data_IF_197338175099
#
_entry.id   IF_197338175099
#
_cell.length_a   1.000
_cell.length_b   1.000
_cell.length_c   1.000
_cell.angle_alpha   90.00
_cell.angle_beta   90.00
_cell.angle_gamma   90.00
#
_symmetry.space_group_name_H-M   'P 1'
#
loop_
_entity.id
_entity.type
_entity.pdbx_description
1 polymer ?
#
# COMPACT_ATOMS: atom_id res chain seq x y z
N UNK A 1 52.15 -19.88 20.26
CA UNK A 1 51.72 -20.77 19.08
C UNK A 1 50.30 -20.92 18.53
N UNK A 2 49.45 -20.27 17.53
CA UNK A 2 48.33 -20.26 17.20
C UNK A 2 47.90 -22.25 16.88
N UNK A 3 46.70 -22.44 17.20
CA UNK A 3 46.20 -23.42 16.60
C UNK A 3 44.72 -23.37 16.88
N UNK A 4 43.75 -22.97 15.96
CA UNK A 4 41.88 -23.32 16.57
C UNK A 4 40.78 -22.43 16.12
N UNK A 5 40.70 -21.09 15.16
CA UNK A 5 40.07 -21.15 14.76
C UNK A 5 38.44 -21.59 14.01
N UNK A 6 38.00 -22.90 14.83
CA UNK A 6 36.94 -23.62 14.29
C UNK A 6 35.75 -22.65 14.49
N UNK A 7 35.85 -21.93 13.08
CA UNK A 7 34.83 -21.09 12.01
C UNK A 7 33.44 -22.43 12.81
N UNK A 8 32.86 -22.29 13.80
CA UNK A 8 31.27 -22.81 13.93
C UNK A 8 30.48 -21.96 12.81
N UNK A 9 30.05 -23.21 11.59
CA UNK A 9 29.35 -21.95 10.96
C UNK A 9 28.66 -21.21 11.52
N UNK A 10 28.35 -19.82 10.98
CA UNK A 10 27.22 -18.78 11.28
C UNK A 10 26.09 -19.54 10.96
N UNK A 11 25.51 -19.87 11.81
CA UNK A 11 23.93 -20.60 11.40
C UNK A 11 23.56 -19.99 10.86
N UNK A 12 22.92 -20.19 9.04
CA UNK A 12 22.78 -19.09 8.69
C UNK A 12 21.44 -18.58 8.86
N UNK A 13 21.64 -17.72 10.03
CA UNK A 13 20.49 -17.31 10.65
C UNK A 13 19.73 -16.25 9.18
N UNK A 14 19.01 -17.23 8.22
CA UNK A 14 17.81 -16.53 7.26
C UNK A 14 17.27 -15.59 8.01
N UNK A 15 17.91 -14.32 7.71
CA UNK A 15 17.79 -12.90 7.42
C UNK A 15 16.96 -12.90 6.55
N UNK A 16 15.84 -14.18 6.12
CA UNK A 16 14.61 -13.75 5.02
C UNK A 16 13.93 -12.53 5.77
N UNK A 17 14.13 -12.01 5.21
CA UNK A 17 13.15 -10.22 5.36
C UNK A 17 12.24 -10.89 4.44
N UNK A 18 11.70 -11.86 5.38
CA UNK A 18 10.02 -12.26 5.09
C UNK A 18 9.88 -10.61 5.52
N UNK A 19 9.21 -10.18 4.10
CA UNK A 19 8.07 -8.58 4.37
C UNK A 19 7.36 -9.01 5.76
N UNK A 20 7.46 -8.03 6.33
CA UNK A 20 7.08 -8.00 7.53
C UNK A 20 5.76 -8.35 7.42
N UNK A 21 4.94 -9.39 7.49
CA UNK A 21 3.09 -9.80 6.56
C UNK A 21 2.23 -8.94 7.48
N UNK A 22 2.57 -8.34 8.74
CA UNK A 22 1.96 -7.63 9.44
C UNK A 22 2.35 -5.83 8.66
N UNK A 23 3.36 -5.82 8.82
CA UNK A 23 4.00 -4.59 7.76
C UNK A 23 3.09 -4.28 6.64
N UNK A 24 3.06 -5.14 5.57
CA UNK A 24 2.38 -5.20 4.42
C UNK A 24 0.64 -4.85 5.11
N UNK A 25 0.19 -6.20 5.14
CA UNK A 25 -0.98 -5.72 5.88
C UNK A 25 -2.17 -4.45 6.26
N UNK A 26 -0.96 -4.26 7.53
CA UNK A 26 -1.23 -2.92 7.75
C UNK A 26 -1.43 -2.13 6.59
N UNK A 27 -0.41 -1.43 6.02
CA UNK A 27 -0.26 -0.42 5.08
C UNK A 27 -1.09 -0.94 3.32
N UNK A 28 -1.48 -2.13 3.44
CA UNK A 28 -2.38 -2.56 2.55
C UNK A 28 -3.49 -1.83 3.07
N UNK A 29 -4.06 -1.81 4.51
CA UNK A 29 -5.41 -2.00 4.98
C UNK A 29 -5.66 -0.18 5.33
N UNK A 30 -4.82 0.81 5.52
CA UNK A 30 -4.75 2.03 5.15
C UNK A 30 -4.97 2.32 4.06
N UNK A 31 -3.89 2.06 3.05
CA UNK A 31 -4.59 2.31 1.57
C UNK A 31 -5.91 2.30 1.17
N UNK A 32 -6.10 0.97 1.33
CA UNK A 32 -7.14 0.76 0.76
C UNK A 32 -8.90 1.01 1.21
N UNK A 33 -8.47 1.07 2.86
CA UNK A 33 -9.58 2.26 3.71
C UNK A 33 -9.67 3.78 2.81
N UNK A 34 -7.90 4.07 3.05
CA UNK A 34 -8.30 6.11 2.66
C UNK A 34 -8.56 6.00 0.83
N UNK A 35 -8.58 4.94 -0.09
CA UNK A 35 -8.54 5.36 -1.24
C UNK A 35 -10.69 4.99 -1.17
N UNK A 36 -11.38 3.93 -0.83
CA UNK A 36 -12.83 3.43 -0.15
C UNK A 36 -13.29 4.29 0.12
N UNK A 37 -12.66 4.93 0.94
CA UNK A 37 -13.04 6.07 2.14
C UNK A 37 -13.40 7.31 1.73
N UNK A 38 -12.42 7.64 0.35
CA UNK A 38 -12.41 9.08 -0.09
C UNK A 38 -13.68 8.57 -1.53
N UNK A 39 -13.62 7.32 -1.83
CA UNK A 39 -15.23 7.08 -3.14
C UNK A 39 -16.54 7.23 -2.45
N UNK A 40 -15.91 6.94 -1.26
CA UNK A 40 -17.67 6.56 -0.55
C UNK A 40 -17.79 8.17 -0.16
N UNK A 41 -16.95 9.11 0.57
CA UNK A 41 -17.17 10.44 0.68
C UNK A 41 -17.48 11.12 -0.83
N UNK A 42 -17.05 11.07 -1.69
CA UNK A 42 -17.70 11.49 -3.19
C UNK A 42 -18.92 11.01 -3.58
N UNK A 43 -19.42 9.82 -3.39
CA UNK A 43 -20.47 8.91 -3.35
C UNK A 43 -21.62 9.79 -2.39
N UNK A 44 -21.16 9.92 -1.62
CA UNK A 44 -21.98 10.98 -0.27
C UNK A 44 -21.98 12.22 -0.71
N UNK A 45 -21.30 13.10 -1.13
CA UNK A 45 -21.10 14.41 -1.51
C UNK A 45 -21.97 14.62 -3.38
N UNK A 46 -21.59 13.56 -4.15
CA UNK A 46 -22.75 13.54 -5.33
C UNK A 46 -23.79 13.29 -5.31
N UNK A 47 -23.86 12.51 -4.68
CA UNK A 47 -25.43 11.36 -4.92
C UNK A 47 -26.55 11.26 -3.55
N UNK A 48 -25.42 11.24 -2.40
CA UNK A 48 -26.37 11.61 -1.08
C UNK A 48 -27.01 13.12 -0.65
N UNK A 49 -26.22 13.77 -0.69
CA UNK A 49 -26.41 15.39 -0.26
C UNK A 49 -27.70 15.51 -1.31
N UNK A 50 -27.56 15.50 -2.60
CA UNK A 50 -29.03 15.97 -3.78
C UNK A 50 -30.01 14.38 -3.33
N UNK A 51 -29.68 13.51 -3.61
CA UNK A 51 -30.75 12.56 -2.80
C UNK A 51 -31.64 12.97 -1.61
N UNK A 52 -30.75 13.16 -0.89
CA UNK A 52 -31.75 13.69 0.76
C UNK A 52 -32.56 15.30 0.59
N UNK A 53 -31.73 16.19 -0.54
CA UNK A 53 -32.48 17.32 -0.37
C UNK A 53 -33.90 16.72 -1.78
N UNK A 54 -33.90 15.93 -2.56
CA UNK A 54 -34.82 16.24 -3.62
C UNK A 54 -35.56 14.70 -3.36
N UNK A 55 -35.49 14.06 -2.27
CA UNK A 55 -36.49 12.75 -1.67
C UNK A 55 -36.20 12.14 -2.59
N UNK A 56 -35.18 11.36 -3.80
CA UNK A 56 -34.98 10.65 -4.62
C UNK A 56 -34.52 9.03 -3.56
N UNK A 57 -34.65 8.10 -4.59
CA UNK A 57 -34.54 6.81 -4.13
C UNK A 57 -33.21 6.65 -3.09
N UNK A 58 -33.36 6.46 -2.17
CA UNK A 58 -32.83 6.21 -0.99
C UNK A 58 -31.64 5.17 -1.77
N UNK A 59 -32.91 4.29 -1.94
CA UNK A 59 -32.30 2.51 -2.05
C UNK A 59 -31.02 2.57 -3.66
N UNK A 60 -31.10 3.41 -4.47
CA UNK A 60 -29.94 3.78 -5.39
C UNK A 60 -28.95 4.05 -4.60
N UNK A 61 -29.07 5.19 -3.75
CA UNK A 61 -27.73 5.57 -3.30
C UNK A 61 -26.68 4.70 -2.39
N UNK A 62 -27.43 3.40 -1.50
CA UNK A 62 -27.09 2.44 -1.11
C UNK A 62 -26.56 1.45 -1.30
N UNK A 63 -27.40 1.20 -2.62
CA UNK A 63 -26.85 -0.11 -3.62
C UNK A 63 -25.68 0.72 -4.15
N UNK A 64 -25.21 2.07 -4.36
CA UNK A 64 -24.13 2.16 -4.55
C UNK A 64 -22.94 2.63 -4.20
N UNK A 65 -23.08 2.88 -2.30
CA UNK A 65 -22.62 2.95 -1.55
C UNK A 65 -22.18 1.06 -1.34
N UNK A 66 -23.01 0.44 -1.15
CA UNK A 66 -22.43 -0.94 -1.02
C UNK A 66 -21.72 -1.68 -2.57
N UNK A 67 -21.88 -0.97 -3.92
CA UNK A 67 -20.80 -1.55 -4.51
C UNK A 67 -19.39 -1.11 -4.53
N UNK A 68 -19.45 -0.08 -4.64
CA UNK A 68 -18.06 1.13 -3.95
C UNK A 68 -17.38 0.25 -3.34
N UNK A 69 -18.04 -0.46 -1.90
CA UNK A 69 -17.23 -0.89 -1.17
C UNK A 69 -16.75 -2.26 -1.02
N UNK A 70 -17.62 -3.40 -2.32
CA UNK A 70 -17.29 -4.76 -2.37
C UNK A 70 -16.51 -4.44 -3.94
N UNK A 71 -16.78 -3.56 -4.47
CA UNK A 71 -15.41 -3.50 -5.30
C UNK A 71 -14.09 -3.08 -5.18
N UNK A 72 -14.09 -1.82 -4.43
CA UNK A 72 -13.42 -1.19 -3.79
C UNK A 72 -12.00 -2.29 -3.27
N UNK A 73 -12.93 -2.85 -1.96
CA UNK A 73 -12.25 -3.73 -1.72
C UNK A 73 -11.49 -4.99 -2.69
N UNK A 74 -12.26 -5.34 -3.24
CA UNK A 74 -12.31 -6.45 -4.07
C UNK A 74 -11.27 -6.51 -5.10
N UNK A 75 -11.23 -5.13 -5.82
CA UNK A 75 -9.91 -4.87 -6.85
C UNK A 75 -8.73 -4.43 -6.02
N UNK A 76 -8.72 -3.99 -4.67
CA UNK A 76 -7.64 -3.60 -3.96
C UNK A 76 -6.86 -5.08 -3.77
N UNK A 77 -7.67 -6.18 -3.35
CA UNK A 77 -7.09 -7.33 -3.01
C UNK A 77 -6.96 -8.26 -4.49
N UNK A 78 -7.20 -8.20 -5.43
CA UNK A 78 -7.17 -9.13 -6.47
C UNK A 78 -6.04 -8.38 -7.24
N UNK A 79 -5.84 -6.77 -7.34
CA UNK A 79 -4.77 -6.20 -7.95
C UNK A 79 -3.67 -5.24 -6.98
N UNK A 80 -4.39 -4.33 -6.15
CA UNK A 80 -3.17 -3.51 -5.65
C UNK A 80 -2.36 -4.15 -4.26
N UNK A 81 -2.76 -5.78 -3.73
CA UNK A 81 -2.23 -6.59 -2.92
C UNK A 81 -0.92 -7.22 -3.91
N UNK A 82 -1.15 -7.48 -5.15
CA UNK A 82 -0.07 -8.34 -5.70
C UNK A 82 0.60 -7.45 -6.56
N UNK A 83 0.34 -6.16 -6.61
CA UNK A 83 1.44 -4.96 -7.25
C UNK A 83 2.35 -4.76 -5.84
N UNK A 84 1.33 -4.52 -4.42
CA UNK A 84 2.49 -4.22 -3.87
C UNK A 84 3.25 -4.87 -3.49
N UNK A 85 2.85 -6.08 -3.30
CA UNK A 85 3.86 -7.29 -3.38
C UNK A 85 5.42 -7.11 -4.29
N UNK A 86 4.71 -7.15 -5.61
CA UNK A 86 5.62 -7.18 -6.57
C UNK A 86 6.73 -5.61 -6.54
N UNK A 87 6.51 -4.94 -5.95
CA UNK A 87 7.17 -3.63 -5.50
C UNK A 87 7.86 -3.67 -4.79
N UNK A 88 7.67 -4.04 -3.67
CA UNK A 88 8.42 -4.32 -2.41
C UNK A 88 9.32 -5.16 -2.48
N UNK A 89 9.12 -6.10 -3.65
CA UNK A 89 10.41 -7.50 -3.83
C UNK A 89 11.12 -6.49 -4.65
N UNK A 90 10.83 -5.94 -6.02
CA UNK A 90 11.21 -4.98 -6.45
C UNK A 90 12.28 -3.91 -5.42
N UNK A 91 12.00 -3.21 -5.08
CA UNK A 91 12.53 -2.19 -4.13
C UNK A 91 13.43 -2.86 -2.80
N UNK A 92 13.55 -4.35 -2.46
CA UNK A 92 14.61 -4.61 -1.67
C UNK A 92 16.22 -3.73 -1.70
N UNK A 93 16.62 -3.73 -2.88
CA UNK A 93 18.18 -3.48 -2.75
C UNK A 93 17.92 -2.14 -2.54
N UNK A 94 17.06 -1.18 -2.29
CA UNK A 94 16.74 -0.02 -2.08
C UNK A 94 16.46 0.98 -0.81
N UNK A 95 17.48 1.20 -0.08
CA UNK A 95 18.03 1.55 1.40
C UNK A 95 17.38 3.17 1.30
N UNK A 96 16.93 3.73 0.57
CA UNK A 96 15.92 5.04 0.13
C UNK A 96 14.83 4.85 0.77
N UNK A 97 14.16 5.54 1.99
CA UNK A 97 12.71 5.00 1.92
C UNK A 97 12.01 5.97 1.62
N UNK A 98 12.54 7.59 0.86
CA UNK A 98 11.96 8.00 -0.23
C UNK A 98 11.79 7.42 -1.50
N UNK A 99 12.08 7.12 -1.86
CA UNK A 99 12.02 5.93 -3.64
C UNK A 99 10.18 4.98 -2.91
N UNK A 100 10.78 4.41 -1.90
CA UNK A 100 9.71 3.50 -1.66
C UNK A 100 8.33 4.41 -2.27
N UNK A 101 8.12 5.68 -1.14
CA UNK A 101 7.15 6.79 -1.03
C UNK A 101 7.21 7.05 -2.47
N UNK A 102 7.65 7.29 -3.41
CA UNK A 102 7.52 7.99 -4.55
C UNK A 102 7.35 6.48 -5.73
N UNK A 103 7.41 5.40 -5.23
CA UNK A 103 7.43 4.28 -6.08
C UNK A 103 5.76 3.93 -5.62
N UNK A 104 5.59 3.99 -4.53
CA UNK A 104 4.07 3.25 -4.36
C UNK A 104 3.11 4.45 -4.39
N UNK A 105 3.78 5.59 -4.75
CA UNK A 105 3.10 6.71 -5.71
C UNK A 105 2.84 6.62 -7.28
N UNK A 106 3.80 6.36 -7.55
CA UNK A 106 3.96 6.42 -9.08
C UNK A 106 3.27 5.00 -9.69
N UNK A 107 3.67 3.92 -9.02
CA UNK A 107 2.75 2.73 -9.87
C UNK A 107 2.11 2.13 -9.96
N UNK A 108 0.96 2.05 -8.30
CA UNK A 108 -0.31 2.11 -9.02
C UNK A 108 -1.01 3.43 -9.76
N UNK A 109 -0.58 4.37 -9.60
CA UNK A 109 -1.47 5.56 -10.21
C UNK A 109 -1.18 5.47 -12.01
N UNK A 110 0.19 5.30 -12.33
CA UNK A 110 0.37 4.27 -13.87
C UNK A 110 -0.18 3.34 -14.30
N UNK A 111 -0.13 2.12 -13.48
CA UNK A 111 -1.36 1.02 -13.81
C UNK A 111 -2.36 1.07 -13.25
N UNK A 112 -3.20 1.77 -13.10
CA UNK A 112 -4.60 1.71 -12.91
C UNK A 112 -4.91 2.59 -14.16
N UNK A 113 -4.37 4.19 -14.28
CA UNK A 113 -4.31 5.02 -15.43
C UNK A 113 -4.18 3.88 -16.84
N UNK A 114 -3.32 3.18 -17.20
CA UNK A 114 -3.34 2.63 -18.52
C UNK A 114 -4.33 1.17 -18.02
N UNK A 115 -4.57 0.81 -17.10
CA UNK A 115 -6.07 -0.36 -17.18
C UNK A 115 -7.00 0.31 -17.04
N UNK A 116 -6.98 1.67 -17.09
CA UNK A 116 -8.37 2.40 -17.39
C UNK A 116 -7.88 2.47 -18.85
N UNK A 117 -7.17 3.08 -18.90
CA UNK A 117 -7.56 3.85 -20.69
C UNK A 117 -7.41 2.49 -21.50
N UNK A 118 -6.66 1.51 -21.56
CA UNK A 118 -7.13 0.14 -21.81
C UNK A 118 -8.66 -0.74 -22.12
N UNK A 119 -9.42 -0.08 -20.81
CA UNK A 119 -10.92 -0.78 -20.59
C UNK A 119 -11.45 0.22 -21.70
N UNK A 120 -11.08 1.14 -22.14
CA UNK A 120 -11.98 2.47 -22.72
C UNK A 120 -12.39 3.78 -21.53
N UNK A 121 -11.53 4.15 -20.84
CA UNK A 121 -11.84 5.11 -20.03
C UNK A 121 -10.59 5.99 -20.94
N UNK A 122 -10.22 6.04 -21.60
CA UNK A 122 -9.15 6.91 -22.52
C UNK A 122 -8.00 7.32 -22.01
N UNK A 123 -7.06 7.93 -22.88
CA UNK A 123 -5.82 8.47 -22.38
C UNK A 123 -5.58 9.84 -22.18
N UNK A 124 -6.45 10.62 -21.83
CA UNK A 124 -6.03 12.07 -21.55
C UNK A 124 -5.76 12.06 -19.83
N UNK A 125 -4.62 13.04 -20.21
CA UNK A 125 -3.43 13.45 -19.06
C UNK A 125 -4.23 13.90 -17.95
N UNK A 126 -5.61 14.64 -17.84
CA UNK A 126 -6.21 15.00 -16.93
C UNK A 126 -6.71 13.79 -16.05
N UNK A 127 -7.06 12.34 -16.50
CA UNK A 127 -7.44 11.68 -16.02
C UNK A 127 -6.58 10.77 -15.11
N UNK A 128 -4.75 11.35 -15.43
CA UNK A 128 -4.55 11.19 -14.26
C UNK A 128 -4.27 11.53 -13.26
N UNK A 129 -4.98 12.77 -12.98
CA UNK A 129 -5.42 13.38 -11.11
C UNK A 129 -5.86 12.26 -10.36
N UNK A 130 -7.34 11.73 -11.52
CA UNK A 130 -8.23 11.46 -10.80
C UNK A 130 -7.45 10.02 -9.72
N UNK A 131 -6.44 9.25 -10.90
CA UNK A 131 -5.61 7.90 -10.82
C UNK A 131 -4.77 8.23 -9.81
N UNK A 132 -4.34 9.34 -9.81
CA UNK A 132 -3.46 9.71 -8.27
C UNK A 132 -3.73 9.84 -7.03
N UNK A 133 -5.06 9.62 -6.83
CA UNK A 133 -5.85 9.40 -5.37
C UNK A 133 -5.62 8.02 -5.12
N UNK A 134 -5.29 6.97 -6.13
CA UNK A 134 -5.04 5.75 -6.01
C UNK A 134 -3.56 5.59 -5.67
N UNK A 135 -2.77 6.14 -6.00
CA UNK A 135 -1.40 6.10 -6.01
C UNK A 135 -1.06 6.82 -4.69
N UNK A 136 -1.39 8.21 -4.09
CA UNK A 136 -1.92 8.92 -2.65
C UNK A 136 -2.03 8.05 -1.67
N UNK A 137 -2.96 6.95 -1.91
CA UNK A 137 -2.89 6.11 -0.59
C UNK A 137 -2.23 4.96 -0.56
N UNK A 138 -1.84 4.47 -1.76
CA UNK A 138 -0.79 3.32 -1.44
C UNK A 138 0.71 4.46 -0.65
N UNK A 139 0.98 5.26 -1.51
CA UNK A 139 1.91 6.42 -0.85
C UNK A 139 1.51 6.34 0.92
N UNK A 140 0.24 6.77 0.83
CA UNK A 140 0.48 6.74 2.64
C UNK A 140 0.34 5.53 3.59
N UNK A 141 0.00 4.82 2.62
CA UNK A 141 -0.01 3.53 3.06
C UNK A 141 1.61 2.71 3.45
N UNK A 142 2.38 3.12 2.46
CA UNK A 142 3.61 2.81 2.35
C UNK A 142 4.81 3.42 3.59
N UNK A 143 4.02 4.74 3.54
CA UNK A 143 4.35 5.66 4.79
C UNK A 143 4.49 5.63 6.60
N UNK A 144 2.99 4.97 6.39
CA UNK A 144 2.32 4.58 7.74
C UNK A 144 3.41 3.70 8.45
N UNK A 145 3.56 2.80 7.44
CA UNK A 145 4.36 1.81 7.69
C UNK A 145 5.65 1.81 8.41
N UNK A 146 6.70 3.23 7.90
CA UNK A 146 7.75 3.33 7.94
C UNK A 146 8.70 2.87 9.15
N UNK A 147 7.93 3.10 10.95
CA UNK A 147 7.93 3.03 11.83
C UNK A 147 8.08 1.89 12.25
N UNK A 148 7.40 0.91 12.19
CA UNK A 148 7.28 -0.75 11.90
C UNK A 148 8.40 -1.11 11.77
N UNK A 149 9.04 -0.40 10.54
CA UNK A 149 10.20 -1.19 10.02
C UNK A 149 11.93 -0.68 11.12
N UNK A 150 11.67 0.48 11.65
CA UNK A 150 12.55 0.75 12.01
C UNK A 150 12.41 0.10 13.66
N UNK A 151 11.50 -0.47 14.41
CA UNK A 151 11.68 -0.72 15.29
C UNK A 151 12.13 -2.65 15.14
N UNK A 152 11.79 -3.20 14.14
CA UNK A 152 12.55 -4.25 13.59
C UNK A 152 13.75 -4.43 13.84
N UNK A 153 14.28 -3.22 13.11
CA UNK A 153 16.16 -3.16 13.35
C UNK A 153 17.23 -2.97 14.29
N UNK A 154 16.16 -2.38 15.48
CA UNK A 154 16.33 -2.15 16.67
C UNK A 154 16.26 -2.91 17.77
N UNK A 155 15.09 -3.54 17.61
CA UNK A 155 15.55 -4.86 18.35
C UNK A 155 16.73 -5.94 17.87
N UNK A 156 17.19 -5.92 17.07
CA UNK A 156 17.93 -7.05 16.23
C UNK A 156 19.55 -6.58 16.57
N UNK A 157 19.93 -4.99 16.96
CA UNK A 157 21.38 -5.07 17.41
C UNK A 157 22.23 -5.83 18.85
N UNK A 158 22.83 -6.40 18.38
CA UNK A 158 23.43 -6.97 19.09
C UNK A 158 23.71 -6.85 20.49
N UNK A 159 23.27 -7.08 21.69
CA UNK A 159 23.87 -6.31 22.73
C UNK A 159 25.48 -6.43 22.79
N UNK A 160 26.32 -5.33 22.80
CA UNK A 160 27.85 -5.65 22.70
C UNK A 160 28.39 -6.03 24.27
N UNK A 161 29.28 -6.97 24.03
CA UNK A 161 29.88 -7.52 25.56
C UNK A 161 29.84 -6.55 26.53
N UNK A 162 29.72 -6.44 27.75
CA UNK A 162 30.36 -5.76 28.67
C UNK A 162 31.32 -5.52 28.90
N UNK A 163 31.93 -3.69 28.70
CA UNK A 163 33.35 -3.74 29.04
C UNK A 163 33.65 -4.29 30.48
N UNK A 164 35.02 -4.92 30.52
CA UNK A 164 35.85 -5.37 31.56
C UNK A 164 36.88 -4.31 31.65
#
# INVERSE_FOLDING_TARGET
>A
MALGEAAQPQAVRSHRVILDAYAFIKGWLIATSLWVGLLLFLVAASYGVPAARDGTDAGHVWGLLGMVVFYGFGVSLVFAAPLAWVLAYLLRPVRNQRIHIGAFFAVPTLAFWLLGSVLGLGWQPLLLIAWATVGAAAAIGRWSVRKDVLSSTSATAPAGPPAE
#
